data_IF_730266165918
#
_entry.id   IF_730266165918
#
_cell.length_a   1.000
_cell.length_b   1.000
_cell.length_c   1.000
_cell.angle_alpha   90.00
_cell.angle_beta   90.00
_cell.angle_gamma   90.00
#
_symmetry.space_group_name_H-M   'P 1'
#
loop_
_entity.id
_entity.type
_entity.pdbx_description
1 polymer ?
#
# COMPACT_ATOMS: atom_id res chain seq x y z
N UNK A 1 21.64 10.81 19.19
CA UNK A 1 21.16 10.31 17.40
C UNK A 1 19.78 9.98 17.82
N UNK A 2 18.84 10.33 17.64
CA UNK A 2 17.70 10.05 17.47
C UNK A 2 17.17 8.67 16.62
N UNK A 3 16.79 7.48 16.87
CA UNK A 3 16.37 6.85 16.10
C UNK A 3 16.05 7.09 14.79
N UNK A 4 16.22 6.52 13.98
CA UNK A 4 15.66 6.76 12.71
C UNK A 4 14.01 6.00 12.88
N UNK A 5 13.00 7.01 13.36
CA UNK A 5 11.75 6.31 13.13
C UNK A 5 11.36 5.33 11.86
N UNK A 6 10.56 4.34 11.43
CA UNK A 6 10.04 3.90 10.25
C UNK A 6 9.12 4.63 9.78
N UNK A 7 8.91 4.92 8.42
CA UNK A 7 8.29 5.75 7.53
C UNK A 7 6.88 4.80 7.30
N UNK A 8 5.79 6.13 7.37
CA UNK A 8 4.63 5.45 6.82
C UNK A 8 4.36 5.93 4.99
N UNK A 9 4.53 4.64 4.40
CA UNK A 9 4.62 4.18 2.79
C UNK A 9 3.37 4.04 2.55
N UNK A 10 3.09 4.66 1.16
CA UNK A 10 1.94 4.20 0.52
C UNK A 10 2.21 3.50 -0.93
N UNK A 11 2.32 1.96 -0.90
CA UNK A 11 2.96 1.19 -2.00
C UNK A 11 1.80 0.31 -2.85
N UNK A 12 1.90 0.72 -3.90
CA UNK A 12 0.75 -0.37 -5.25
C UNK A 12 1.28 -0.34 -6.61
N UNK A 13 1.14 -1.37 -7.11
CA UNK A 13 0.89 -1.34 -8.68
C UNK A 13 -0.22 -0.58 -9.04
N UNK A 14 -0.78 -0.12 -10.49
CA UNK A 14 -1.66 0.43 -10.72
C UNK A 14 -1.61 0.51 -12.69
N UNK A 15 -2.55 0.64 -12.68
CA UNK A 15 -2.83 0.61 -14.58
C UNK A 15 -2.68 1.96 -14.87
N UNK A 16 -2.05 2.05 -16.37
CA UNK A 16 -1.98 3.12 -16.89
C UNK A 16 -2.82 4.45 -16.82
N UNK A 17 -4.27 3.88 -16.15
CA UNK A 17 -5.53 5.02 -16.36
C UNK A 17 -5.52 5.44 -15.02
N UNK A 18 -5.01 4.57 -13.55
CA UNK A 18 -5.02 4.65 -12.52
C UNK A 18 -5.61 3.97 -11.45
N UNK A 19 -6.43 2.87 -11.47
CA UNK A 19 -6.94 2.16 -11.24
C UNK A 19 -5.91 0.91 -10.40
N UNK A 20 -6.05 0.14 -8.82
CA UNK A 20 -5.15 -0.53 -8.44
C UNK A 20 -6.00 -1.49 -8.16
N UNK A 21 -6.90 -2.11 -8.88
CA UNK A 21 -8.25 -3.45 -9.04
C UNK A 21 -9.00 -2.90 -9.83
N UNK A 22 -9.48 -3.93 -11.03
CA UNK A 22 -10.29 -4.24 -11.87
C UNK A 22 -12.32 -4.26 -11.22
N UNK A 23 -12.89 -4.24 -12.14
CA UNK A 23 -14.36 -4.23 -11.52
C UNK A 23 -14.43 -5.88 -11.20
N UNK A 24 -14.83 -5.62 -9.78
CA UNK A 24 -14.97 -6.80 -8.66
C UNK A 24 -13.89 -7.30 -8.03
N UNK A 25 -12.99 -6.46 -7.58
CA UNK A 25 -11.91 -6.17 -6.91
C UNK A 25 -10.48 -6.98 -7.73
N UNK A 26 -11.05 -7.30 -9.11
CA UNK A 26 -9.90 -8.10 -9.98
C UNK A 26 -8.28 -7.63 -10.03
N UNK A 27 -7.84 -8.83 -9.84
CA UNK A 27 -6.07 -8.45 -9.72
C UNK A 27 -5.69 -9.42 -11.10
N UNK A 28 -6.16 -9.90 -11.86
CA UNK A 28 -5.78 -10.98 -12.87
C UNK A 28 -4.78 -9.81 -13.73
N UNK A 29 -4.61 -8.38 -13.91
CA UNK A 29 -4.19 -7.70 -14.82
C UNK A 29 -2.75 -7.21 -14.51
N UNK A 30 -2.49 -7.76 -13.24
CA UNK A 30 -1.14 -7.67 -12.85
C UNK A 30 -0.02 -8.60 -12.89
N UNK A 31 -0.38 -9.82 -13.79
CA UNK A 31 0.13 -10.37 -14.52
C UNK A 31 1.14 -10.01 -15.53
N UNK A 32 0.22 -8.49 -16.50
CA UNK A 32 1.40 -7.83 -17.44
C UNK A 32 2.25 -7.01 -16.39
N UNK A 33 2.03 -6.77 -16.01
CA UNK A 33 3.39 -5.80 -15.31
C UNK A 33 4.70 -6.54 -15.25
N UNK A 34 5.56 -5.26 -15.21
CA UNK A 34 7.41 -6.12 -15.99
C UNK A 34 7.75 -6.60 -14.27
N UNK A 35 8.53 -7.63 -14.43
CA UNK A 35 9.06 -8.56 -13.06
C UNK A 35 9.68 -7.53 -12.90
N UNK A 36 9.98 -7.17 -11.53
CA UNK A 36 10.80 -6.96 -10.53
C UNK A 36 12.58 -7.24 -11.08
N UNK A 37 13.37 -6.69 -10.22
CA UNK A 37 14.76 -7.16 -10.55
C UNK A 37 14.65 -7.90 -9.42
N UNK A 38 15.99 -9.19 -9.57
CA UNK A 38 16.04 -10.28 -8.53
C UNK A 38 16.48 -9.80 -6.86
N UNK A 39 15.42 -10.36 -6.12
CA UNK A 39 15.79 -9.86 -4.81
C UNK A 39 14.97 -8.30 -4.53
N UNK A 40 14.75 -8.20 -5.52
CA UNK A 40 13.79 -6.43 -5.10
C UNK A 40 12.81 -6.99 -4.09
N UNK A 41 11.56 -7.93 -4.62
CA UNK A 41 10.62 -8.58 -3.70
C UNK A 41 11.01 -8.45 -2.23
N UNK A 42 11.83 -8.94 -1.56
CA UNK A 42 12.21 -9.80 -0.66
C UNK A 42 13.31 -8.50 -0.13
N UNK A 43 13.75 -7.26 -0.45
CA UNK A 43 14.43 -6.57 0.00
C UNK A 43 13.23 -5.73 0.58
N UNK A 44 12.38 -5.10 -0.37
CA UNK A 44 11.10 -4.36 -0.42
C UNK A 44 10.46 -4.87 1.07
N UNK A 45 10.10 -6.15 1.30
CA UNK A 45 9.43 -6.92 1.88
C UNK A 45 9.94 -6.84 3.48
N UNK A 46 11.35 -6.97 3.49
CA UNK A 46 11.92 -7.08 4.85
C UNK A 46 11.93 -5.17 5.01
N UNK A 47 12.06 -4.52 4.47
CA UNK A 47 11.83 -3.00 4.94
C UNK A 47 10.53 -2.73 5.49
N UNK A 48 9.39 -3.75 5.78
CA UNK A 48 7.97 -3.51 5.87
C UNK A 48 7.64 -4.33 6.82
N UNK A 49 7.12 -3.58 8.22
CA UNK A 49 6.86 -4.07 9.78
C UNK A 49 5.63 -4.66 9.94
N UNK A 50 4.69 -3.51 9.64
CA UNK A 50 3.36 -3.42 9.28
C UNK A 50 2.30 -3.15 7.80
N UNK A 51 1.80 -3.56 7.82
CA UNK A 51 1.19 -3.29 6.60
C UNK A 51 -0.30 -3.16 7.10
N UNK A 52 -1.35 -2.02 6.66
CA UNK A 52 -2.36 -1.31 6.88
C UNK A 52 -3.46 -1.47 5.95
N UNK A 53 -4.59 -2.20 5.83
CA UNK A 53 -5.44 -2.91 4.59
C UNK A 53 -6.67 -2.08 4.78
N UNK A 54 -7.90 -1.49 4.34
CA UNK A 54 -9.02 -1.91 4.55
C UNK A 54 -9.70 -3.04 4.74
N UNK A 55 -10.94 -3.30 5.03
CA UNK A 55 -11.88 -4.50 4.75
C UNK A 55 -12.28 -4.84 3.51
N UNK A 56 -12.34 -4.12 2.82
CA UNK A 56 -13.09 -4.49 1.53
C UNK A 56 -11.58 -5.60 0.66
N UNK A 57 -10.78 -5.30 0.64
CA UNK A 57 -9.11 -5.01 0.47
C UNK A 57 -8.80 -6.33 0.77
N UNK A 58 -8.98 -7.03 2.22
CA UNK A 58 -8.78 -7.72 2.59
C UNK A 58 -9.61 -9.10 2.58
N UNK A 59 -10.77 -8.45 2.21
CA UNK A 59 -11.75 -9.57 2.12
C UNK A 59 -11.78 -9.72 0.31
N UNK A 60 -11.42 -9.43 -0.30
CA UNK A 60 -11.04 -9.03 -1.84
C UNK A 60 -9.80 -9.87 -1.93
N UNK A 61 -8.85 -10.29 -1.25
CA UNK A 61 -7.46 -10.97 -1.22
C UNK A 61 -7.71 -12.62 -0.53
N UNK A 62 -8.57 -12.36 0.61
CA UNK A 62 -9.01 -13.66 0.91
C UNK A 62 -9.99 -14.31 -0.30
N UNK A 63 -10.61 -14.09 -1.05
CA UNK A 63 -11.42 -14.51 -1.67
C UNK A 63 -10.70 -14.89 -2.90
N UNK A 64 -9.56 -14.22 -3.63
CA UNK A 64 -8.59 -15.01 -4.09
C UNK A 64 -7.50 -16.02 -3.91
N UNK A 65 -7.42 -16.34 -2.48
CA UNK A 65 -6.54 -17.03 -2.26
C UNK A 65 -7.07 -18.60 -2.92
N UNK A 66 -6.23 -19.03 -3.37
CA UNK A 66 -6.38 -20.57 -4.39
C UNK A 66 -6.84 -20.53 -5.54
N UNK A 67 -7.13 -19.60 -6.42
CA UNK A 67 -7.78 -19.62 -7.88
C UNK A 67 -6.66 -19.14 -8.34
N UNK A 68 -5.25 -19.20 -7.97
CA UNK A 68 -4.51 -18.60 -9.17
C UNK A 68 -2.84 -18.96 -8.62
N UNK A 69 -2.56 -20.31 -8.93
CA UNK A 69 -1.12 -20.42 -8.62
C UNK A 69 0.22 -19.96 -9.13
N UNK A 70 0.41 -18.32 -9.30
CA UNK A 70 1.29 -17.75 -9.81
C UNK A 70 0.97 -16.18 -9.01
N UNK A 71 -0.54 -15.81 -8.20
CA UNK A 71 -0.63 -14.58 -7.62
C UNK A 71 -0.96 -14.88 -6.42
N UNK A 72 -0.11 -15.28 -5.39
CA UNK A 72 -0.92 -15.49 -3.84
C UNK A 72 -1.05 -14.16 -3.51
N UNK A 73 -2.07 -14.15 -3.01
CA UNK A 73 -3.20 -13.25 -1.69
C UNK A 73 -2.06 -12.45 -1.26
N UNK A 74 -0.83 -12.66 -1.37
CA UNK A 74 0.15 -12.60 0.32
C UNK A 74 0.39 -11.29 -0.22
N UNK A 75 1.14 -10.12 0.49
CA UNK A 75 1.48 -9.66 0.22
C UNK A 75 2.92 -9.95 -0.44
N UNK A 76 3.50 -8.75 -0.98
CA UNK A 76 4.97 -9.22 -1.98
C UNK A 76 5.19 -10.60 -2.26
N UNK A 77 3.86 -11.36 -2.72
CA UNK A 77 4.02 -12.59 -3.15
C UNK A 77 4.59 -13.39 -2.28
N UNK A 78 3.87 -13.44 -0.47
CA UNK A 78 4.38 -14.66 0.13
C UNK A 78 5.91 -13.87 0.65
N UNK A 79 6.62 -13.03 0.42
CA UNK A 79 7.78 -12.97 1.00
C UNK A 79 8.02 -12.31 2.64
N UNK A 80 6.51 -11.59 2.50
CA UNK A 80 6.41 -10.45 3.64
C UNK A 80 5.88 -11.58 4.97
N UNK A 81 6.51 -11.53 6.01
CA UNK A 81 5.61 -12.01 7.09
C UNK A 81 5.72 -10.42 8.19
N UNK A 82 4.40 -10.50 8.65
CA UNK A 82 4.41 -9.06 9.66
C UNK A 82 3.01 -9.17 10.19
N UNK A 83 2.98 -7.88 11.18
CA UNK A 83 1.50 -7.98 11.40
C UNK A 83 0.75 -7.31 10.15
N UNK A 84 -0.26 -7.23 9.81
CA UNK A 84 -1.44 -6.71 9.14
C UNK A 84 -2.18 -5.82 9.84
N UNK A 85 -2.83 -4.87 10.28
CA UNK A 85 -3.87 -4.03 10.85
C UNK A 85 -4.98 -3.90 9.24
N UNK A 86 -5.92 -4.49 9.70
CA UNK A 86 -7.02 -4.10 8.88
C UNK A 86 -8.21 -3.55 9.52
N UNK A 87 -8.65 -2.06 8.92
CA UNK A 87 -9.37 -1.29 9.41
C UNK A 87 -10.63 -1.69 9.24
N UNK A 88 -11.76 -1.74 9.94
CA UNK A 88 -13.21 -2.27 9.78
C UNK A 88 -13.91 -2.07 10.97
N UNK A 89 -15.59 -1.63 10.68
CA UNK A 89 -16.31 -1.39 11.92
C UNK A 89 -16.38 -2.66 12.66
N UNK A 90 -16.41 -3.86 12.16
CA UNK A 90 -16.30 -5.32 13.01
C UNK A 90 -15.42 -5.88 12.74
N UNK A 91 -14.13 -5.18 13.66
CA UNK A 91 -13.22 -6.24 14.45
C UNK A 91 -13.69 -7.94 14.45
N UNK A 92 -14.51 -7.93 15.12
CA UNK A 92 -15.13 -9.59 15.73
C UNK A 92 -15.45 -10.29 14.98
N UNK A 93 -15.32 -9.87 13.45
CA UNK A 93 -15.14 -10.86 12.37
C UNK A 93 -14.19 -11.55 12.04
N UNK A 94 -12.64 -10.52 12.54
CA UNK A 94 -11.34 -11.19 11.95
C UNK A 94 -10.91 -11.71 13.10
N UNK A 95 -11.14 -11.69 14.36
CA UNK A 95 -10.49 -12.33 15.60
C UNK A 95 -9.88 -13.26 15.91
N UNK A 96 -10.15 -14.26 14.75
CA UNK A 96 -9.53 -15.46 14.66
C UNK A 96 -8.35 -15.30 13.54
N UNK A 97 -8.17 -14.09 12.63
CA UNK A 97 -7.69 -14.58 11.86
C UNK A 97 -6.08 -14.47 12.10
N UNK A 98 -5.45 -15.01 11.41
CA UNK A 98 -3.81 -15.30 11.98
C UNK A 98 -3.29 -14.29 11.94
N UNK A 99 -2.21 -13.33 11.73
CA UNK A 99 -1.37 -12.15 11.76
C UNK A 99 -2.20 -10.82 11.54
N UNK A 100 -3.39 -10.99 11.81
CA UNK A 100 -4.47 -9.91 11.64
C UNK A 100 -4.22 -9.30 12.77
N UNK A 101 -4.77 -7.85 13.24
CA UNK A 101 -4.88 -7.28 13.79
C UNK A 101 -5.96 -6.25 13.85
N UNK A 102 -7.88 -6.56 13.60
CA UNK A 102 -8.45 -5.79 13.51
C UNK A 102 -8.71 -4.48 13.85
N UNK A 103 -9.03 -3.48 13.77
CA UNK A 103 -9.11 -2.30 14.61
C UNK A 103 -10.33 -1.63 13.41
N UNK A 104 -11.10 -0.98 15.40
CA UNK A 104 -12.32 -0.39 14.60
C UNK A 104 -12.10 1.32 15.50
N UNK A 105 -10.86 1.98 14.27
CA UNK A 105 -10.36 3.42 15.34
C UNK A 105 -10.66 4.80 13.69
N UNK A 106 -9.85 5.30 13.87
CA UNK A 106 -9.39 6.27 13.17
C UNK A 106 -7.95 6.11 12.60
N UNK A 107 -7.57 6.36 11.55
CA UNK A 107 -6.25 6.58 10.80
C UNK A 107 -4.96 7.04 11.54
N UNK A 108 -5.23 7.57 12.02
CA UNK A 108 -4.28 8.82 13.09
C UNK A 108 -3.84 7.60 14.42
N UNK A 109 -4.57 7.03 14.98
CA UNK A 109 -4.38 6.01 15.81
C UNK A 109 -4.00 4.53 15.47
N UNK A 110 -4.29 4.59 13.87
CA UNK A 110 -3.97 2.82 13.40
C UNK A 110 -2.21 3.20 13.25
N UNK A 111 -2.14 4.28 12.14
CA UNK A 111 -0.57 4.26 12.18
C UNK A 111 0.01 4.77 13.35
N UNK A 112 0.15 5.16 14.31
CA UNK A 112 0.37 5.19 15.63
C UNK A 112 1.00 4.05 16.46
N UNK A 113 -0.13 3.30 16.05
CA UNK A 113 -0.18 2.04 16.78
C UNK A 113 1.31 1.66 16.04
N UNK A 114 0.98 1.47 14.56
CA UNK A 114 1.60 0.65 14.24
C UNK A 114 3.39 0.89 13.62
N UNK A 115 3.45 2.27 13.86
CA UNK A 115 4.56 2.78 13.95
C UNK A 115 5.30 2.25 15.47
N UNK A 116 5.05 1.95 16.60
CA UNK A 116 5.50 1.56 17.59
C UNK A 116 5.52 0.13 17.82
N UNK A 117 4.87 -0.76 16.71
CA UNK A 117 5.36 -2.22 16.79
C UNK A 117 6.64 -1.89 15.43
N UNK A 118 6.16 -0.92 14.36
CA UNK A 118 7.32 -1.12 13.66
C UNK A 118 8.75 -0.91 13.47
N UNK A 119 8.82 0.10 14.70
CA UNK A 119 10.48 1.02 15.26
C UNK A 119 10.78 1.01 14.51
N UNK A 120 12.31 0.82 13.86
CA UNK A 120 12.85 1.34 12.56
C UNK A 120 12.36 0.91 11.10
N UNK A 121 11.85 0.05 11.11
CA UNK A 121 11.41 -0.65 9.95
C UNK A 121 10.09 -0.11 9.46
N UNK A 122 9.36 0.15 8.19
CA UNK A 122 8.19 0.90 7.43
C UNK A 122 6.55 0.10 8.34
N UNK A 123 5.94 1.18 8.10
CA UNK A 123 4.31 0.92 7.95
C UNK A 123 3.79 0.88 6.62
N UNK A 124 3.39 0.16 5.90
CA UNK A 124 3.05 0.59 4.30
C UNK A 124 1.03 0.20 4.42
N UNK A 125 0.82 1.12 4.01
CA UNK A 125 -0.50 1.23 3.59
C UNK A 125 -0.79 0.77 2.23
N UNK A 126 -1.54 -0.47 1.85
CA UNK A 126 -1.98 -0.98 0.59
C UNK A 126 -3.71 -0.58 0.29
N UNK A 127 -4.35 -0.04 0.79
CA UNK A 127 -5.31 0.26 0.41
C UNK A 127 -6.08 1.87 0.15
N UNK A 128 -6.84 2.26 -1.33
CA UNK A 128 -6.31 3.51 -1.54
C UNK A 128 -7.62 4.46 -0.57
N UNK A 129 -8.70 3.98 0.08
CA UNK A 129 -9.44 4.46 1.51
C UNK A 129 -8.56 4.69 2.11
N UNK A 130 -8.08 3.66 2.94
CA UNK A 130 -7.07 4.39 4.20
C UNK A 130 -5.90 5.29 3.57
N UNK A 131 -5.15 5.11 2.44
CA UNK A 131 -4.35 6.38 2.14
C UNK A 131 -4.75 7.72 1.82
N UNK A 132 -6.14 7.63 1.53
CA UNK A 132 -6.60 9.16 1.15
C UNK A 132 -7.12 9.96 2.68
N UNK A 133 -7.41 8.84 3.93
CA UNK A 133 -7.86 9.24 5.24
C UNK A 133 -6.41 9.42 5.51
N UNK A 134 -5.07 8.97 5.08
CA UNK A 134 -3.99 9.32 5.93
C UNK A 134 -3.20 10.61 5.15
N UNK A 135 -3.64 10.77 3.91
CA UNK A 135 -3.46 12.12 2.80
C UNK A 135 -3.90 13.39 3.60
N UNK A 136 -4.99 13.01 4.02
CA UNK A 136 -5.99 14.21 4.94
C UNK A 136 -5.47 14.75 6.01
N UNK A 137 -4.65 13.61 6.84
CA UNK A 137 -4.04 14.31 8.31
C UNK A 137 -2.07 14.66 7.86
N UNK A 138 -1.95 13.96 6.62
CA UNK A 138 -0.27 14.46 6.15
C UNK A 138 0.60 13.50 6.60
N UNK A 139 0.13 12.24 6.95
CA UNK A 139 0.89 11.44 7.16
C UNK A 139 1.53 10.03 6.51
N UNK A 140 1.45 10.36 5.22
CA UNK A 140 1.93 9.71 4.26
C UNK A 140 3.57 10.19 3.76
N UNK A 141 4.76 9.83 4.22
CA UNK A 141 6.11 9.86 3.96
C UNK A 141 6.38 10.11 2.54
N UNK A 142 6.20 8.59 1.94
CA UNK A 142 6.28 8.17 0.90
C UNK A 142 5.27 7.76 -0.29
N UNK A 143 5.62 7.58 -1.31
CA UNK A 143 4.86 7.37 -2.47
C UNK A 143 5.21 6.57 -2.89
N UNK A 144 5.29 5.07 -2.91
CA UNK A 144 5.71 4.22 -3.99
C UNK A 144 5.08 3.52 -5.27
N UNK A 145 4.92 3.67 -6.59
CA UNK A 145 3.75 3.74 -7.58
C UNK A 145 4.92 2.63 -8.46
N UNK A 146 4.28 0.96 -9.11
CA UNK A 146 4.55 0.72 -9.96
C UNK A 146 3.19 0.69 -11.05
N UNK A 147 3.49 1.30 -12.23
CA UNK A 147 2.41 1.67 -13.44
C UNK A 147 3.09 0.37 -14.18
N UNK A 148 1.58 -0.65 -14.05
CA UNK A 148 1.77 -1.90 -15.22
C UNK A 148 1.38 -1.35 -16.82
N UNK A 149 1.52 -1.82 -18.05
CA UNK A 149 1.30 -1.35 -18.75
C UNK A 149 0.00 -1.74 -19.45
N UNK A 150 -1.25 -1.56 -19.14
CA UNK A 150 -2.42 -1.62 -18.98
C UNK A 150 -3.46 -0.94 -18.68
N UNK A 151 -4.45 -1.02 -19.81
CA UNK A 151 -5.62 0.20 -19.26
C UNK A 151 -6.98 -1.05 -18.81
N UNK A 152 -7.31 -1.02 -17.59
CA UNK A 152 -8.80 -1.19 -17.17
C UNK A 152 -10.06 -0.75 -17.61
N UNK A 153 -9.71 0.71 -17.49
CA UNK A 153 -10.99 1.61 -17.90
C UNK A 153 -12.22 1.83 -16.69
N UNK A 154 -12.02 0.89 -16.06
CA UNK A 154 -13.12 0.82 -14.69
C UNK A 154 -12.35 -0.08 -13.29
N UNK A 155 -12.78 -0.14 -12.38
CA UNK A 155 -12.54 -0.39 -11.26
C UNK A 155 -11.81 0.26 -9.87
N UNK A 156 -11.57 -0.32 -8.99
CA UNK A 156 -10.73 0.78 -7.95
C UNK A 156 -9.95 1.52 -8.31
N UNK A 157 -10.31 2.74 -8.26
CA UNK A 157 -9.02 3.95 -8.35
C UNK A 157 -8.25 4.21 -7.38
N UNK A 158 -6.82 4.22 -7.86
CA UNK A 158 -6.08 4.60 -6.71
C UNK A 158 -6.18 6.37 -6.09
N UNK A 159 -6.84 6.94 -6.43
CA UNK A 159 -6.98 8.42 -6.05
C UNK A 159 -8.22 8.77 -6.69
N UNK A 160 -9.40 8.84 -5.83
CA UNK A 160 -10.93 9.58 -6.31
C UNK A 160 -11.11 9.92 -4.88
N UNK A 161 -11.02 11.50 -4.83
CA UNK A 161 -11.60 12.40 -4.25
C UNK A 161 -13.07 13.47 -4.85
N UNK A 162 -14.27 13.39 -4.40
CA UNK A 162 -15.21 13.66 -5.10
C UNK A 162 -15.11 15.85 -4.70
N UNK A 163 -14.74 16.09 -6.00
CA UNK A 163 -14.78 17.49 -6.06
C UNK A 163 -12.82 17.73 -6.37
N UNK A 164 -12.32 16.85 -6.27
CA UNK A 164 -10.95 17.00 -6.95
C UNK A 164 -9.98 17.54 -5.30
N UNK A 165 -8.62 16.97 -5.02
CA UNK A 165 -7.73 17.63 -4.61
C UNK A 165 -6.52 17.56 -5.35
N UNK A 166 -5.41 18.52 -5.24
CA UNK A 166 -4.39 18.56 -5.73
C UNK A 166 -3.22 18.04 -4.17
N UNK A 167 -2.55 16.98 -4.71
CA UNK A 167 -1.30 16.89 -3.62
C UNK A 167 0.02 16.73 -4.82
N UNK A 168 1.33 17.73 -4.24
CA UNK A 168 1.94 17.90 -4.78
C UNK A 168 3.29 16.81 -3.99
N UNK A 169 3.49 16.17 -5.19
CA UNK A 169 4.66 15.37 -4.95
C UNK A 169 6.13 15.23 -5.63
N UNK A 170 7.36 15.19 -4.95
CA UNK A 170 8.62 15.16 -5.60
C UNK A 170 8.97 13.78 -5.83
N UNK A 171 9.59 13.47 -7.20
CA UNK A 171 10.52 11.97 -7.47
C UNK A 171 11.83 12.19 -6.51
N UNK A 172 12.15 11.28 -5.70
CA UNK A 172 12.95 10.74 -5.12
C UNK A 172 13.56 10.09 -5.74
N UNK A 173 13.07 8.89 -6.04
CA UNK A 173 13.93 7.74 -6.28
C UNK A 173 13.27 6.35 -6.95
N UNK A 174 13.83 5.69 -7.24
CA UNK A 174 13.47 4.10 -8.09
C UNK A 174 13.06 3.19 -7.57
N UNK A 175 12.41 2.42 -7.65
CA UNK A 175 11.88 1.25 -6.65
C UNK A 175 13.39 -0.03 -6.73
N UNK A 176 13.45 0.13 -7.59
CA UNK A 176 14.78 -0.65 -8.25
C UNK A 176 15.29 -0.61 -9.30
N UNK A 177 16.96 -1.05 -9.51
CA UNK A 177 17.86 -0.68 -10.79
C UNK A 177 17.42 -1.28 -12.22
N UNK A 178 15.93 -1.83 -12.37
CA UNK A 178 15.78 -2.76 -13.56
C UNK A 178 15.81 -1.42 -14.35
N UNK A 179 16.54 -1.85 -15.85
CA UNK A 179 16.36 -0.97 -17.06
C UNK A 179 14.88 -0.75 -17.05
N UNK A 180 13.76 -1.36 -17.03
CA UNK A 180 12.63 -1.16 -17.61
C UNK A 180 11.74 -1.35 -16.27
N UNK A 181 12.44 -0.56 -14.52
CA UNK A 181 11.29 -0.69 -13.80
C UNK A 181 10.57 0.24 -13.81
N UNK A 182 9.33 -0.23 -13.61
CA UNK A 182 8.16 1.20 -13.87
C UNK A 182 7.57 1.83 -12.22
N UNK A 183 9.00 1.39 -11.13
CA UNK A 183 8.67 1.68 -10.17
C UNK A 183 9.76 3.43 -9.84
N UNK A 184 8.55 3.63 -9.09
CA UNK A 184 8.94 5.46 -8.74
C UNK A 184 8.69 5.46 -7.04
N UNK A 185 9.70 6.66 -6.43
CA UNK A 185 9.55 6.92 -5.00
C UNK A 185 9.23 8.21 -5.18
N UNK A 186 8.30 8.39 -4.81
CA UNK A 186 7.72 10.49 -4.39
C UNK A 186 7.79 10.55 -2.79
N UNK A 187 8.22 11.81 -2.35
CA UNK A 187 8.06 12.44 -1.22
C UNK A 187 6.97 13.39 -1.49
N UNK A 188 6.04 13.96 -0.91
CA UNK A 188 5.42 14.72 -0.51
C UNK A 188 5.48 16.34 -0.03
N UNK A 189 5.58 16.84 -1.05
CA UNK A 189 5.78 18.09 -0.95
C UNK A 189 5.14 18.89 0.04
N UNK A 190 6.52 19.59 0.91
CA UNK A 190 5.40 20.08 2.36
C UNK A 190 5.85 21.48 2.03
N UNK A 191 4.64 22.36 1.80
CA UNK A 191 4.53 23.84 1.70
C UNK A 191 5.65 24.20 3.11
N UNK A 192 6.55 25.14 3.14
CA UNK A 192 7.28 25.69 3.64
C UNK A 192 6.11 26.63 4.26
N UNK A 193 5.68 26.42 5.55
CA UNK A 193 4.77 27.86 5.95
C UNK A 193 5.62 28.98 6.13
N UNK A 194 5.76 30.03 5.25
CA UNK A 194 6.86 31.08 5.04
C UNK A 194 6.49 31.64 6.82
N UNK A 195 7.41 32.24 7.52
CA UNK A 195 7.41 32.31 8.89
C UNK A 195 6.97 33.87 8.45
#
# INVERSE_FOLDING_TARGET
>A
MGADMGKVTWGFTCSIDGFIAGPGHDMSWMSAAEPLADGAIERMAGEVAVIISGRDGYDAAQAQRGERDELTSEAYGGAWSGTEFVLTHRPEELADAPNVTAMNCDITEAIGRALDIAGERNVQIISADIARQALEHDLIDELQVFVAPVFLGDGVRLFDVPGGRRVDWELVDTCDDSPRSFGRIYRPKRTSTGA
#
